data_IF_393031318295
#
_entry.id   IF_393031318295
#
_cell.length_a   1.000
_cell.length_b   1.000
_cell.length_c   1.000
_cell.angle_alpha   90.00
_cell.angle_beta   90.00
_cell.angle_gamma   90.00
#
_symmetry.space_group_name_H-M   'P 1'
#
loop_
_entity.id
_entity.type
_entity.pdbx_description
1 polymer ?
#
# COMPACT_ATOMS: atom_id res chain seq x y z
N UNK A 1 -0.43 14.59 -11.62
CA UNK A 1 0.20 13.84 -12.09
C UNK A 1 -0.32 13.41 -13.72
N UNK A 2 1.00 13.37 -14.26
CA UNK A 2 0.44 13.22 -15.46
C UNK A 2 1.04 11.39 -15.39
N UNK A 3 -0.02 10.59 -16.76
CA UNK A 3 -0.16 9.66 -16.49
C UNK A 3 1.17 8.68 -17.17
N UNK A 4 2.15 8.89 -17.55
CA UNK A 4 3.38 8.28 -17.86
C UNK A 4 4.15 8.51 -16.26
N UNK A 5 3.94 9.45 -15.36
CA UNK A 5 4.56 8.96 -14.75
C UNK A 5 3.93 8.83 -13.34
N UNK A 6 2.68 8.47 -13.42
CA UNK A 6 2.06 7.25 -12.47
C UNK A 6 2.49 5.97 -13.27
N UNK A 7 2.68 5.33 -13.93
CA UNK A 7 3.22 4.02 -14.39
C UNK A 7 4.66 3.93 -14.21
N UNK A 8 5.19 5.19 -14.40
CA UNK A 8 6.80 4.93 -13.67
C UNK A 8 6.53 4.54 -12.20
N UNK A 9 5.76 5.15 -11.16
CA UNK A 9 5.62 5.38 -10.19
C UNK A 9 5.30 4.29 -9.21
N UNK A 10 4.16 3.66 -10.18
CA UNK A 10 4.18 2.54 -9.74
C UNK A 10 4.21 1.36 -9.94
N UNK A 11 5.75 0.91 -10.66
CA UNK A 11 6.65 0.07 -11.23
C UNK A 11 7.13 0.12 -9.98
N UNK A 12 7.79 1.54 -9.87
CA UNK A 12 8.59 1.68 -8.45
C UNK A 12 8.01 0.84 -7.05
N UNK A 13 7.06 1.42 -6.96
CA UNK A 13 6.56 1.15 -5.56
C UNK A 13 6.14 -0.39 -5.72
N UNK A 14 5.19 -1.41 -6.69
CA UNK A 14 5.39 -2.85 -6.78
C UNK A 14 7.24 -3.13 -6.67
N UNK A 15 8.09 -2.69 -7.28
CA UNK A 15 9.81 -3.75 -7.06
C UNK A 15 9.89 -3.20 -5.27
N UNK A 16 9.44 -2.14 -5.22
CA UNK A 16 10.12 -1.72 -3.56
C UNK A 16 9.64 -2.65 -2.36
N UNK A 17 8.11 -3.43 -2.58
CA UNK A 17 7.67 -4.05 -1.83
C UNK A 17 8.18 -5.19 -2.45
N UNK A 18 8.30 -5.80 -3.67
CA UNK A 18 8.81 -6.93 -3.89
C UNK A 18 10.49 -7.26 -3.41
N UNK A 19 11.54 -6.15 -3.23
CA UNK A 19 11.93 -6.61 -3.27
C UNK A 19 12.30 -6.66 -1.36
N UNK A 20 11.13 -6.34 -0.73
CA UNK A 20 10.98 -5.70 1.14
C UNK A 20 12.16 -4.72 1.27
N UNK A 21 12.50 -3.84 0.39
CA UNK A 21 13.24 -2.45 1.16
C UNK A 21 12.22 -1.63 1.59
N UNK A 22 12.48 -2.10 2.82
CA UNK A 22 11.10 -1.53 3.84
C UNK A 22 11.65 0.51 3.86
N UNK A 23 12.94 1.27 3.80
CA UNK A 23 12.99 2.53 3.63
C UNK A 23 12.84 2.31 2.48
N UNK A 24 12.87 1.80 1.21
CA UNK A 24 12.20 2.40 0.06
C UNK A 24 10.74 2.68 0.13
N UNK A 25 10.50 1.18 0.58
CA UNK A 25 8.51 1.75 0.34
C UNK A 25 8.12 2.65 1.17
N UNK A 26 8.66 3.21 2.43
CA UNK A 26 8.14 4.31 3.41
C UNK A 26 8.87 5.49 3.02
N UNK A 27 9.33 5.34 1.64
CA UNK A 27 9.81 6.65 1.29
C UNK A 27 8.42 7.57 0.52
N UNK A 28 7.81 6.17 -0.31
CA UNK A 28 6.70 6.95 -0.83
C UNK A 28 5.21 7.87 0.01
N UNK A 29 5.60 7.62 0.85
CA UNK A 29 4.40 7.95 2.12
C UNK A 29 4.97 9.51 2.83
N UNK A 30 4.25 10.15 2.67
CA UNK A 30 4.22 11.25 3.82
C UNK A 30 4.02 11.09 5.09
N UNK A 31 4.92 12.37 5.93
CA UNK A 31 4.98 12.18 7.93
C UNK A 31 3.80 11.99 8.29
N UNK A 32 2.39 12.45 7.95
CA UNK A 32 1.42 12.43 8.55
C UNK A 32 0.37 11.52 7.96
N UNK A 33 0.53 10.76 7.16
CA UNK A 33 0.06 9.47 6.36
C UNK A 33 -1.12 8.70 7.32
N UNK A 34 -2.36 8.61 6.81
CA UNK A 34 -3.35 8.22 7.27
C UNK A 34 -3.70 6.40 6.79
N UNK A 35 -3.44 5.29 6.87
CA UNK A 35 -3.83 4.37 6.32
C UNK A 35 -4.55 3.32 7.01
N UNK A 36 -5.01 2.64 6.35
CA UNK A 36 -6.51 1.99 6.65
C UNK A 36 -6.72 0.89 5.66
N UNK A 37 -7.04 -0.12 7.04
CA UNK A 37 -6.49 -1.29 5.79
C UNK A 37 -7.51 -3.00 7.13
N UNK A 38 -7.64 -3.79 6.01
CA UNK A 38 -7.90 -5.18 6.74
C UNK A 38 -6.80 -5.50 7.79
N UNK A 39 -5.93 -5.92 6.78
CA UNK A 39 -4.79 -6.21 7.77
C UNK A 39 -4.23 -5.53 8.81
N UNK A 40 -4.58 -4.28 8.74
CA UNK A 40 -3.83 -3.44 10.32
C UNK A 40 -5.08 -4.01 11.53
N UNK A 41 -6.17 -4.58 11.08
CA UNK A 41 -6.88 -5.05 11.93
C UNK A 41 -6.91 -6.39 12.33
N UNK A 42 -5.98 -7.26 11.84
CA UNK A 42 -5.52 -8.81 11.97
C UNK A 42 -3.92 -8.64 12.95
N UNK A 43 -3.75 -7.67 11.98
CA UNK A 43 -1.66 -7.90 12.60
C UNK A 43 -1.30 -6.72 13.72
N UNK A 44 -2.14 -5.02 14.04
CA UNK A 44 -1.66 -4.71 14.94
C UNK A 44 -2.85 -4.22 16.20
N UNK A 45 -4.06 -5.45 16.11
CA UNK A 45 -5.00 -5.09 16.65
C UNK A 45 -5.43 -4.22 17.38
N UNK A 46 -6.14 -3.57 16.03
CA UNK A 46 -6.70 -2.37 16.17
C UNK A 46 -8.52 -2.28 15.35
N UNK A 47 -9.17 -2.78 16.12
CA UNK A 47 -10.37 -2.88 15.79
C UNK A 47 -10.99 -1.94 14.29
N UNK A 48 -10.24 -0.68 14.42
CA UNK A 48 -10.95 0.43 13.04
C UNK A 48 -9.97 0.35 12.04
N UNK A 49 -8.96 -0.48 12.10
CA UNK A 49 -7.82 -0.63 10.84
C UNK A 49 -7.17 0.51 10.42
N UNK A 50 -7.05 1.25 11.46
CA UNK A 50 -6.29 2.73 10.81
C UNK A 50 -5.03 3.14 11.53
N UNK A 51 -4.44 3.24 11.27
CA UNK A 51 -3.24 3.79 11.52
C UNK A 51 -2.99 5.16 11.07
N UNK A 52 -2.10 6.14 11.97
CA UNK A 52 -1.75 7.51 11.80
C UNK A 52 -0.34 7.97 11.74
N UNK A 53 -0.06 8.21 10.77
CA UNK A 53 1.63 8.36 10.94
C UNK A 53 2.38 7.46 10.25
N UNK A 54 3.74 8.13 9.90
CA UNK A 54 4.41 7.34 8.92
C UNK A 54 5.15 6.40 10.20
N UNK A 55 5.38 6.60 11.63
CA UNK A 55 6.22 5.68 12.32
C UNK A 55 5.23 4.68 12.80
N UNK A 56 4.17 5.00 12.82
CA UNK A 56 3.63 3.16 13.48
C UNK A 56 2.98 2.90 12.31
N UNK A 57 3.26 3.18 10.72
CA UNK A 57 3.34 2.59 9.45
C UNK A 57 4.57 1.60 9.21
N UNK A 58 5.57 2.02 9.36
CA UNK A 58 6.95 1.53 9.51
C UNK A 58 6.62 0.15 10.10
N UNK A 59 6.09 0.34 11.64
CA UNK A 59 5.86 -0.85 12.50
C UNK A 59 5.00 -1.86 11.74
N UNK A 60 3.73 -1.47 11.39
CA UNK A 60 2.88 -2.15 10.56
C UNK A 60 3.77 -2.90 9.19
N UNK A 61 4.44 -2.26 8.06
CA UNK A 61 4.71 -2.62 7.16
C UNK A 61 5.86 -3.68 7.10
N UNK A 62 7.05 -3.19 8.49
CA UNK A 62 7.96 -4.37 8.80
C UNK A 62 7.22 -5.46 9.55
N UNK A 63 6.18 -5.57 9.91
CA UNK A 63 5.52 -6.92 10.52
C UNK A 63 5.01 -7.97 9.49
N UNK A 64 4.12 -6.61 8.48
CA UNK A 64 3.79 -7.60 7.41
C UNK A 64 4.65 -8.38 6.64
N UNK A 65 5.85 -7.72 6.28
CA UNK A 65 7.30 -8.32 5.50
C UNK A 65 7.70 -9.68 6.24
N UNK A 66 7.82 -9.51 7.78
CA UNK A 66 8.27 -10.60 8.60
C UNK A 66 7.15 -11.69 8.40
N UNK A 67 6.23 -11.58 8.64
CA UNK A 67 4.78 -12.37 8.57
C UNK A 67 4.05 -13.02 7.06
N UNK A 68 4.90 -12.55 6.15
CA UNK A 68 4.82 -12.85 4.86
C UNK A 68 6.02 -13.34 4.52
N UNK A 69 6.89 -13.72 4.47
CA UNK A 69 8.28 -13.67 3.73
C UNK A 69 8.63 -13.89 2.61
N UNK A 70 7.36 -14.74 1.40
CA UNK A 70 7.25 -15.03 0.43
C UNK A 70 6.66 -13.71 -0.58
N UNK A 71 6.21 -12.54 0.75
CA UNK A 71 5.55 -11.51 -0.50
C UNK A 71 6.16 -11.17 -1.96
N UNK A 72 5.44 -11.22 -2.38
CA UNK A 72 5.07 -10.21 -3.94
C UNK A 72 3.62 -10.07 -4.69
N UNK A 73 4.04 -9.09 -4.85
CA UNK A 73 2.67 -8.51 -5.16
C UNK A 73 2.95 -8.57 -7.39
N UNK A 74 1.84 -8.09 -7.51
CA UNK A 74 1.62 -8.77 -9.39
C UNK A 74 0.39 -7.20 -9.59
N UNK A 75 0.84 -6.54 -10.24
CA UNK A 75 0.48 -5.40 -10.71
C UNK A 75 -0.37 -5.59 -11.66
N UNK A 76 -1.94 -5.81 -11.92
CA UNK A 76 -2.77 -5.90 -13.18
C UNK A 76 -3.00 -4.74 -13.74
N UNK A 77 -3.20 -3.33 -12.94
CA UNK A 77 -3.96 -2.15 -13.60
C UNK A 77 -4.17 -1.08 -12.42
N UNK A 78 -3.48 0.00 -13.23
CA UNK A 78 -3.75 1.09 -12.26
C UNK A 78 -4.61 2.09 -12.58
N UNK A 79 -5.60 2.49 -11.72
CA UNK A 79 -6.71 3.96 -12.30
C UNK A 79 -6.49 4.89 -11.72
N UNK A 80 -6.32 5.96 -12.09
CA UNK A 80 -5.85 7.72 -12.20
C UNK A 80 -7.18 8.51 -11.77
N UNK A 81 -6.96 8.88 -10.35
CA UNK A 81 -8.00 9.64 -10.56
C UNK A 81 -7.74 11.29 -10.27
N UNK A 82 -8.31 12.16 -9.46
CA UNK A 82 -7.52 13.37 -9.49
C UNK A 82 -7.12 13.41 -7.79
N UNK A 83 -5.35 13.73 -8.09
CA UNK A 83 -4.53 13.89 -6.85
C UNK A 83 -4.71 12.18 -6.38
N UNK A 84 -5.47 11.39 -7.31
CA UNK A 84 -5.19 10.10 -6.40
C UNK A 84 -4.94 8.78 -7.16
N UNK A 85 -4.17 7.61 -6.81
CA UNK A 85 -4.58 6.39 -7.82
C UNK A 85 -5.08 5.63 -7.39
N UNK A 86 -5.31 4.42 -7.80
CA UNK A 86 -5.56 3.11 -7.53
C UNK A 86 -5.21 2.25 -7.90
N UNK A 87 -4.36 0.89 -7.11
CA UNK A 87 -3.78 0.16 -7.82
C UNK A 87 -4.59 -1.26 -7.60
N UNK A 88 -4.83 -1.86 -8.14
CA UNK A 88 -5.69 -3.02 -8.65
C UNK A 88 -4.23 -4.06 -8.65
N UNK A 89 -4.52 -5.12 -8.47
CA UNK A 89 -3.37 -6.33 -7.85
C UNK A 89 -3.51 -7.69 -6.86
N UNK A 90 -2.38 -8.63 -7.25
CA UNK A 90 -2.37 -9.52 -6.68
C UNK A 90 -1.49 -9.31 -4.74
N UNK A 91 -2.03 -9.59 -4.33
CA UNK A 91 -1.89 -9.58 -2.96
C UNK A 91 -0.83 -11.10 -1.89
N UNK A 92 -0.57 -11.30 -1.22
CA UNK A 92 -0.55 -12.04 -0.45
C UNK A 92 -1.67 -13.17 -0.63
N UNK A 93 -0.75 -14.46 -0.36
CA UNK A 93 -1.78 -15.87 -0.22
C UNK A 93 -3.10 -15.30 -2.08
N UNK A 94 -2.33 -15.17 -3.00
CA UNK A 94 -2.54 -14.71 -4.32
C UNK A 94 -4.31 -14.00 -4.10
N UNK A 95 -4.58 -13.27 -3.08
CA UNK A 95 -5.43 -12.40 -2.92
C UNK A 95 -5.71 -10.97 -3.93
N UNK A 96 -6.77 -10.69 -4.56
CA UNK A 96 -7.40 -9.23 -4.94
C UNK A 96 -7.01 -8.52 -4.07
N UNK A 97 -6.28 -7.22 -5.00
CA UNK A 97 -6.34 -6.11 -3.81
C UNK A 97 -6.58 -4.95 -4.71
N UNK A 98 -7.68 -3.99 -4.30
CA UNK A 98 -7.77 -2.66 -5.01
C UNK A 98 -7.30 -1.64 -3.56
N UNK A 99 -6.12 -0.71 -3.99
CA UNK A 99 -5.53 -0.05 -2.87
C UNK A 99 -5.64 1.83 -3.45
N UNK A 100 -6.71 2.08 -3.03
CA UNK A 100 -7.00 3.96 -3.03
C UNK A 100 -5.80 4.55 -2.53
N UNK A 101 -4.75 5.78 -2.87
CA UNK A 101 -4.19 6.30 -2.43
C UNK A 101 -3.86 7.73 -3.00
N UNK A 102 -3.70 8.19 -1.84
CA UNK A 102 -4.45 10.27 -2.33
C UNK A 102 -2.99 10.54 -1.81
N UNK A 103 -3.12 11.69 -3.28
CA UNK A 103 -1.55 12.27 -3.27
C UNK A 103 -1.09 13.53 -3.00
N UNK A 104 -0.39 14.22 -2.31
CA UNK A 104 -0.14 15.61 -2.54
C UNK A 104 0.97 15.87 -4.08
N UNK A 105 0.69 17.22 -3.71
CA UNK A 105 1.63 17.96 -4.65
C UNK A 105 3.14 17.39 -4.57
N UNK A 106 3.92 17.05 -3.60
CA UNK A 106 5.29 16.28 -3.60
C UNK A 106 4.91 14.92 -4.15
N UNK A 107 3.72 14.59 -4.99
CA UNK A 107 4.06 12.86 -4.89
C UNK A 107 3.85 12.02 -4.16
N UNK A 108 3.78 12.47 -2.85
CA UNK A 108 3.93 11.41 -1.63
C UNK A 108 2.20 10.99 -0.91
N UNK A 109 2.47 9.79 -0.66
CA UNK A 109 0.76 9.37 -0.56
C UNK A 109 0.80 9.55 1.04
N UNK A 110 -0.42 10.35 1.36
CA UNK A 110 -1.19 10.74 2.39
C UNK A 110 -2.24 9.92 2.95
N UNK A 111 -3.04 9.42 2.16
CA UNK A 111 -4.31 8.60 2.76
C UNK A 111 -4.03 7.21 1.96
N UNK A 112 -4.12 6.22 2.56
CA UNK A 112 -4.55 4.62 1.75
C UNK A 112 -5.94 4.06 2.50
N UNK A 113 -6.73 3.90 1.53
CA UNK A 113 -7.79 2.85 1.80
C UNK A 113 -7.63 1.35 1.45
N UNK A 114 -6.78 0.44 1.64
CA UNK A 114 -7.00 -0.72 1.50
C UNK A 114 -8.30 -1.46 1.49
N UNK A 115 -8.34 -2.49 0.07
CA UNK A 115 -9.41 -3.30 -0.18
C UNK A 115 -8.95 -4.50 -0.69
N UNK A 116 -9.38 -5.99 -0.58
CA UNK A 116 -9.05 -7.16 -0.46
C UNK A 116 -10.37 -8.23 -0.87
N UNK A 117 -10.00 -8.89 -2.16
CA UNK A 117 -10.94 -9.65 -2.09
C UNK A 117 -11.56 -10.49 -1.25
N UNK A 118 -12.82 -11.18 -0.96
CA UNK A 118 -13.09 -12.29 -0.47
C UNK A 118 -13.07 -13.03 -0.31
N UNK A 119 -12.54 -13.66 0.73
CA UNK A 119 -11.81 -14.95 0.61
C UNK A 119 -13.11 -15.95 0.56
N UNK A 120 -12.77 -17.34 -0.39
CA UNK A 120 -13.89 -18.55 -0.92
C UNK A 120 -13.53 -19.48 0.10
N UNK A 121 -13.70 -19.08 1.26
CA UNK A 121 -13.03 -20.46 2.35
C UNK A 121 -14.90 -21.53 2.59
#
# INVERSE_FOLDING_TARGET
MMQQEVLIWSQRWIQDWNSHNLDAILAHYSEDVEFTSPFVVKLMDRSDGKLQGKSILKEYFAKGLATYPDLRFELIQVLVGVDSVVFYYHSVGDRLAAEYMQLNSAGLVTRVNAHYGISNE
#
